data_IF_281403011205
#
_entry.id   IF_281403011205
#
_cell.length_a   1.000
_cell.length_b   1.000
_cell.length_c   1.000
_cell.angle_alpha   90.00
_cell.angle_beta   90.00
_cell.angle_gamma   90.00
#
_symmetry.space_group_name_H-M   'P 1'
#
loop_
_entity.id
_entity.type
_entity.pdbx_description
1 polymer ?
#
# COMPACT_ATOMS: atom_id res chain seq x y z
N UNK A 1 -6.51 26.70 -21.97
CA UNK A 1 -5.41 28.14 -21.88
C UNK A 1 -5.53 28.27 -23.62
N UNK A 2 -5.82 29.71 -24.05
CA UNK A 2 -5.09 29.43 -25.27
C UNK A 2 -5.05 31.07 -25.44
N UNK A 3 -4.00 31.85 -26.02
CA UNK A 3 -3.70 33.06 -26.33
C UNK A 3 -2.96 33.24 -28.27
N UNK A 4 -3.29 34.64 -28.13
CA UNK A 4 -2.60 35.11 -29.42
C UNK A 4 -1.55 36.14 -29.37
N UNK A 5 -0.53 35.52 -29.99
CA UNK A 5 0.75 36.11 -30.38
C UNK A 5 1.41 36.78 -31.04
N UNK A 6 2.18 37.93 -31.42
CA UNK A 6 2.67 38.28 -32.74
C UNK A 6 3.96 37.60 -32.82
N UNK A 7 3.79 36.87 -33.83
CA UNK A 7 5.76 36.41 -34.44
C UNK A 7 6.96 37.36 -33.43
N UNK A 8 7.52 36.37 -33.50
CA UNK A 8 8.65 36.92 -32.88
C UNK A 8 8.72 36.97 -31.29
N UNK A 9 7.53 36.56 -30.62
CA UNK A 9 7.59 36.69 -29.34
C UNK A 9 8.43 35.40 -28.76
N UNK A 10 9.34 35.41 -27.86
CA UNK A 10 9.93 34.55 -27.44
C UNK A 10 9.56 33.92 -25.70
N UNK A 11 8.95 35.22 -25.12
CA UNK A 11 8.18 34.65 -23.97
C UNK A 11 6.91 34.52 -24.25
N UNK A 12 6.21 33.40 -23.40
CA UNK A 12 4.66 33.08 -23.31
C UNK A 12 4.44 33.51 -22.14
N UNK A 13 2.86 33.51 -22.31
CA UNK A 13 2.37 34.09 -21.23
C UNK A 13 2.72 33.09 -19.73
N UNK A 14 2.41 33.31 -18.42
CA UNK A 14 2.28 32.93 -17.29
C UNK A 14 1.71 31.78 -17.47
N UNK A 15 2.18 30.54 -17.44
CA UNK A 15 1.46 29.54 -17.23
C UNK A 15 0.50 29.24 -15.75
N UNK A 16 -0.95 29.00 -16.13
CA UNK A 16 -1.66 29.04 -14.68
C UNK A 16 -0.78 28.51 -13.73
N UNK A 17 -1.32 28.88 -12.29
CA UNK A 17 0.01 27.92 -11.18
C UNK A 17 -0.70 26.59 -11.18
N UNK A 18 -0.03 25.75 -11.15
CA UNK A 18 -0.78 23.86 -11.04
C UNK A 18 -0.46 23.58 -12.78
N UNK A 19 -0.40 24.45 -13.60
CA UNK A 19 -0.04 23.81 -14.52
C UNK A 19 1.09 24.16 -15.34
N UNK A 20 1.28 23.01 -16.75
CA UNK A 20 2.61 22.97 -17.24
C UNK A 20 2.23 22.83 -18.97
N UNK A 21 2.78 23.81 -19.65
CA UNK A 21 2.98 23.40 -21.42
C UNK A 21 2.68 22.12 -21.81
N UNK A 22 1.62 21.75 -22.63
CA UNK A 22 1.69 20.54 -22.94
C UNK A 22 2.16 20.17 -24.29
N UNK A 23 1.76 21.15 -25.15
CA UNK A 23 2.10 22.08 -26.75
C UNK A 23 1.65 23.34 -26.81
N UNK A 24 2.46 23.53 -28.31
CA UNK A 24 2.32 24.70 -28.76
C UNK A 24 2.12 24.96 -30.32
N UNK A 25 1.38 25.51 -30.65
CA UNK A 25 1.22 25.67 -32.41
C UNK A 25 0.42 27.13 -32.99
N UNK A 26 0.63 27.10 -34.21
CA UNK A 26 -0.16 28.11 -34.53
C UNK A 26 -1.51 27.76 -34.74
N UNK A 27 -1.76 26.51 -35.17
CA UNK A 27 -2.96 26.54 -35.42
C UNK A 27 -3.67 25.15 -34.38
N UNK A 28 -4.60 25.71 -33.78
CA UNK A 28 -5.21 24.33 -32.71
C UNK A 28 -5.81 23.38 -33.80
N UNK A 29 -6.26 23.47 -34.76
CA UNK A 29 -7.14 22.33 -35.58
C UNK A 29 -5.40 21.52 -36.38
N UNK A 30 -4.41 22.22 -36.33
CA UNK A 30 -3.73 21.53 -36.84
C UNK A 30 -2.29 21.27 -35.94
N UNK A 31 -2.64 21.64 -34.95
CA UNK A 31 -1.56 21.01 -33.41
C UNK A 31 -1.53 19.06 -33.64
N UNK A 32 -0.26 18.91 -33.83
CA UNK A 32 -0.41 17.38 -33.81
C UNK A 32 -0.33 17.09 -35.20
N UNK A 33 -1.26 17.71 -36.34
CA UNK A 33 -1.81 17.27 -37.61
C UNK A 33 -0.53 17.00 -38.42
N UNK A 34 0.80 17.79 -38.22
CA UNK A 34 2.24 17.38 -39.08
C UNK A 34 3.27 17.52 -38.04
N UNK A 35 3.23 17.69 -37.57
CA UNK A 35 4.57 17.83 -36.52
C UNK A 35 4.09 17.03 -34.78
N UNK A 36 5.12 16.19 -34.65
CA UNK A 36 5.15 14.99 -33.32
C UNK A 36 5.54 15.73 -32.47
N UNK A 37 4.99 16.50 -31.69
CA UNK A 37 5.84 17.03 -30.01
C UNK A 37 6.62 15.90 -29.39
N UNK A 38 8.22 16.03 -29.28
CA UNK A 38 9.09 15.35 -28.49
C UNK A 38 8.46 15.95 -27.00
N UNK A 39 7.91 15.35 -26.33
CA UNK A 39 7.41 15.60 -24.85
C UNK A 39 8.50 15.86 -23.60
N UNK A 40 9.60 14.83 -23.47
CA UNK A 40 10.93 14.61 -23.60
C UNK A 40 11.71 15.33 -23.92
N UNK A 41 11.56 16.23 -24.96
CA UNK A 41 12.65 17.10 -25.49
C UNK A 41 12.24 18.57 -25.26
N UNK A 42 11.36 18.54 -24.06
CA UNK A 42 11.01 20.54 -23.68
C UNK A 42 12.09 20.78 -22.71
N UNK A 43 12.09 22.16 -22.86
CA UNK A 43 13.10 22.61 -22.38
C UNK A 43 11.83 24.33 -21.74
N UNK A 44 12.04 24.34 -20.07
CA UNK A 44 11.80 25.74 -19.89
C UNK A 44 13.00 26.39 -19.19
N UNK A 45 12.71 27.42 -19.08
CA UNK A 45 12.92 28.50 -18.18
C UNK A 45 12.06 29.22 -17.48
N UNK A 46 11.99 29.43 -15.99
CA UNK A 46 10.75 30.05 -15.18
C UNK A 46 12.14 31.00 -14.09
N UNK A 47 11.09 32.24 -14.96
CA UNK A 47 11.76 33.58 -14.26
C UNK A 47 10.32 34.42 -13.66
N UNK A 48 10.46 34.88 -12.13
CA UNK A 48 9.29 35.14 -11.48
C UNK A 48 7.86 34.80 -11.79
N UNK A 49 7.71 33.61 -11.73
CA UNK A 49 6.57 33.21 -12.21
C UNK A 49 5.99 32.76 -13.49
N UNK A 50 6.65 33.46 -14.27
CA UNK A 50 6.58 33.36 -16.19
C UNK A 50 7.41 32.17 -16.41
N UNK A 51 6.51 31.13 -17.05
CA UNK A 51 7.29 30.13 -17.95
C UNK A 51 7.50 30.79 -19.19
N UNK A 52 9.20 30.28 -19.68
CA UNK A 52 9.53 30.67 -21.23
C UNK A 52 9.49 29.16 -21.70
N UNK A 53 9.16 28.68 -22.74
CA UNK A 53 9.79 27.61 -23.21
C UNK A 53 10.86 28.12 -24.16
N UNK A 54 12.13 27.31 -23.73
CA UNK A 54 13.34 27.89 -24.17
C UNK A 54 13.44 27.08 -25.58
N UNK A 55 12.88 25.61 -25.52
CA UNK A 55 12.79 24.76 -26.67
C UNK A 55 11.96 23.90 -26.95
N UNK A 56 11.09 23.28 -27.82
CA UNK A 56 10.05 22.47 -27.90
C UNK A 56 10.37 21.28 -29.18
N UNK A 57 11.18 20.74 -29.11
CA UNK A 57 11.42 20.20 -29.92
C UNK A 57 9.90 19.32 -31.01
N UNK A 58 9.62 19.03 -31.97
CA UNK A 58 8.74 17.81 -32.71
C UNK A 58 9.04 17.46 -33.88
N UNK A 59 8.72 16.68 -34.81
CA UNK A 59 8.74 15.85 -35.50
C UNK A 59 7.93 16.13 -36.76
N UNK A 60 8.45 17.53 -38.11
CA UNK A 60 7.81 17.73 -38.57
C UNK A 60 7.65 16.35 -40.27
N UNK A 61 6.68 15.89 -39.92
CA UNK A 61 6.40 14.73 -41.17
C UNK A 61 6.35 15.14 -42.31
N UNK A 62 5.77 16.29 -42.54
CA UNK A 62 6.33 16.72 -44.29
C UNK A 62 7.24 16.71 -44.49
N UNK A 63 8.80 17.76 -43.68
CA UNK A 63 10.35 18.00 -44.13
C UNK A 63 10.88 16.43 -43.45
N UNK A 64 9.94 15.70 -42.33
CA UNK A 64 11.31 14.57 -42.14
C UNK A 64 12.16 14.85 -41.51
N UNK A 65 11.80 15.92 -40.91
CA UNK A 65 13.18 16.79 -39.70
C UNK A 65 12.76 17.28 -38.48
N UNK A 66 13.28 17.02 -37.34
CA UNK A 66 12.94 17.92 -36.33
C UNK A 66 12.99 19.37 -36.33
N UNK A 67 12.10 19.94 -35.97
CA UNK A 67 12.26 21.63 -36.04
C UNK A 67 12.23 22.05 -34.25
N UNK A 68 12.51 22.86 -33.96
CA UNK A 68 11.97 23.58 -32.79
C UNK A 68 11.14 24.52 -32.91
N UNK A 69 9.66 24.59 -31.65
CA UNK A 69 8.73 25.10 -32.29
C UNK A 69 8.80 26.83 -31.73
N UNK A 70 9.96 26.73 -30.34
CA UNK A 70 9.75 28.29 -30.06
C UNK A 70 11.12 28.99 -31.22
N UNK A 71 12.01 27.91 -31.96
CA UNK A 71 12.67 29.20 -32.80
C UNK A 71 11.94 28.97 -33.54
N UNK A 72 10.55 28.56 -34.47
CA UNK A 72 9.37 28.80 -35.15
C UNK A 72 9.14 30.73 -35.00
N UNK A 73 8.56 30.42 -33.55
CA UNK A 73 8.00 31.18 -33.22
C UNK A 73 8.43 32.50 -32.88
N UNK A 74 10.08 32.39 -33.25
CA UNK A 74 10.69 33.52 -32.94
C UNK A 74 11.43 33.61 -35.02
N UNK A 75 11.13 33.37 -35.93
CA UNK A 75 11.29 33.35 -36.71
C UNK A 75 12.13 32.54 -37.23
N UNK A 76 13.59 32.40 -36.30
CA UNK A 76 14.46 31.48 -36.88
C UNK A 76 14.43 30.26 -37.21
N UNK A 77 13.71 30.00 -37.23
CA UNK A 77 13.58 28.14 -37.89
C UNK A 77 11.71 28.40 -38.26
N UNK A 78 11.66 28.16 -39.76
CA UNK A 78 10.26 27.74 -39.70
C UNK A 78 10.10 26.13 -40.06
N UNK A 79 8.20 26.29 -39.39
CA UNK A 79 7.41 24.80 -40.04
C UNK A 79 7.39 25.03 -41.35
N UNK A 80 7.00 23.30 -41.76
CA UNK A 80 6.52 23.68 -42.44
C UNK A 80 5.49 24.18 -43.60
N UNK A 81 4.71 24.30 -44.52
CA UNK A 81 4.12 25.16 -45.16
C UNK A 81 3.01 24.99 -44.79
N UNK A 82 2.58 23.34 -45.13
CA UNK A 82 1.63 22.73 -44.38
C UNK A 82 0.93 23.30 -43.00
N UNK A 83 1.63 23.82 -42.48
CA UNK A 83 0.51 24.11 -40.74
C UNK A 83 0.84 25.96 -41.17
N UNK A 84 1.09 26.67 -41.76
CA UNK A 84 0.62 28.31 -42.47
C UNK A 84 -0.31 27.75 -42.91
N UNK A 85 -1.59 28.35 -42.54
CA UNK A 85 -2.94 28.59 -43.19
C UNK A 85 -2.73 29.55 -44.09
N UNK A 86 -1.71 30.32 -44.52
CA UNK A 86 -1.13 30.45 -46.04
C UNK A 86 -0.77 30.02 -47.55
N UNK A 87 0.01 28.50 -46.64
CA UNK A 87 0.32 27.86 -47.67
C UNK A 87 1.75 28.40 -48.38
N UNK A 88 2.74 29.25 -47.30
CA UNK A 88 3.58 30.13 -47.31
C UNK A 88 4.73 30.08 -46.18
N UNK A 89 4.11 29.62 -44.85
CA UNK A 89 4.31 29.84 -44.54
C UNK A 89 5.61 29.18 -43.46
N UNK A 90 6.80 29.86 -43.52
CA UNK A 90 7.86 29.77 -42.72
C UNK A 90 8.16 30.01 -41.16
N UNK A 91 7.50 31.61 -40.96
CA UNK A 91 6.96 32.35 -39.93
C UNK A 91 5.68 32.34 -39.71
N UNK A 92 5.01 32.68 -38.42
CA UNK A 92 4.13 33.38 -37.70
C UNK A 92 4.37 34.59 -38.24
N UNK A 93 3.03 35.11 -38.99
CA UNK A 93 3.25 37.01 -39.48
C UNK A 93 2.89 37.30 -37.86
N UNK A 94 2.56 38.63 -37.91
CA UNK A 94 1.64 39.43 -36.81
C UNK A 94 0.33 39.20 -37.24
N UNK A 95 0.12 38.89 -35.55
CA UNK A 95 -1.86 38.45 -35.66
C UNK A 95 -2.06 36.97 -35.70
N UNK A 96 -1.09 36.01 -36.28
CA UNK A 96 -1.38 34.90 -36.26
C UNK A 96 -1.98 34.29 -34.78
N UNK A 97 -2.57 33.90 -34.59
CA UNK A 97 -3.05 32.70 -33.78
C UNK A 97 -1.80 31.49 -33.43
N UNK A 98 -1.48 31.59 -31.63
CA UNK A 98 -0.35 31.36 -31.52
C UNK A 98 -0.90 29.71 -30.23
N UNK A 99 -1.19 28.74 -30.39
CA UNK A 99 -2.05 28.04 -29.21
C UNK A 99 -1.55 27.10 -28.21
N UNK A 100 -1.55 27.93 -27.21
CA UNK A 100 -0.52 26.82 -26.00
C UNK A 100 -1.63 25.83 -24.92
N UNK A 101 -1.34 24.95 -25.21
CA UNK A 101 -2.16 24.39 -24.54
C UNK A 101 -1.30 23.53 -23.20
N UNK A 102 -1.93 23.70 -22.25
CA UNK A 102 -1.72 23.95 -20.68
C UNK A 102 -2.38 22.53 -20.51
N UNK A 103 -1.64 21.44 -19.09
CA UNK A 103 -2.32 20.77 -18.67
C UNK A 103 -1.80 20.70 -16.98
N UNK A 104 -2.60 19.83 -16.16
CA UNK A 104 -2.49 20.09 -14.95
C UNK A 104 -0.58 19.32 -14.59
N UNK A 105 0.03 20.35 -13.67
CA UNK A 105 1.13 20.05 -13.07
C UNK A 105 1.52 19.20 -12.00
N UNK A 106 0.88 17.43 -12.11
CA UNK A 106 0.40 16.55 -10.90
C UNK A 106 2.29 16.07 -11.00
N UNK A 107 2.26 15.36 -9.95
CA UNK A 107 3.53 14.56 -9.71
C UNK A 107 2.57 12.76 -9.25
N UNK A 108 3.49 12.29 -9.50
CA UNK A 108 2.56 11.05 -9.38
C UNK A 108 3.74 10.84 -7.90
N UNK A 109 2.60 10.15 -7.00
CA UNK A 109 3.07 9.60 -5.86
C UNK A 109 2.83 8.62 -5.47
N UNK A 110 3.55 7.39 -4.36
CA UNK A 110 2.84 6.66 -4.20
C UNK A 110 2.88 6.19 -2.31
N UNK A 111 2.66 5.66 -1.82
CA UNK A 111 2.30 5.49 -0.36
C UNK A 111 2.57 4.29 0.28
N UNK A 112 3.36 3.59 0.71
CA UNK A 112 3.93 2.85 0.88
C UNK A 112 2.96 1.79 2.46
N UNK A 113 2.56 1.31 2.27
CA UNK A 113 1.91 0.03 3.32
C UNK A 113 2.18 -0.85 4.09
N UNK A 114 1.47 -1.19 5.29
CA UNK A 114 1.92 -2.74 6.08
C UNK A 114 1.26 -3.12 7.07
N UNK A 115 0.73 -4.04 6.93
CA UNK A 115 0.43 -4.84 8.30
C UNK A 115 1.39 -5.53 9.16
N UNK A 116 1.37 -5.92 10.36
CA UNK A 116 2.19 -6.25 10.98
C UNK A 116 1.69 -6.87 11.87
N UNK A 117 1.65 -8.03 12.68
CA UNK A 117 0.81 -8.90 13.75
C UNK A 117 2.04 -8.97 14.11
N UNK A 118 2.42 -8.98 15.52
CA UNK A 118 3.45 -9.15 16.29
C UNK A 118 2.38 -9.96 17.66
N UNK A 119 3.74 -11.12 17.98
CA UNK A 119 3.30 -11.99 19.10
C UNK A 119 3.70 -11.87 20.59
N UNK A 120 3.60 -12.18 21.59
CA UNK A 120 4.15 -12.49 22.66
C UNK A 120 3.82 -13.02 23.78
N UNK A 121 4.31 -13.01 25.14
CA UNK A 121 4.11 -14.64 25.71
C UNK A 121 4.07 -15.75 25.98
N UNK A 122 5.11 -16.13 24.79
CA UNK A 122 5.31 -17.67 24.80
C UNK A 122 7.08 -17.40 24.83
N UNK A 123 7.17 -17.20 25.61
CA UNK A 123 8.77 -16.77 25.85
C UNK A 123 9.68 -17.07 24.55
N UNK A 124 10.56 -18.16 25.14
CA UNK A 124 11.55 -18.17 23.92
C UNK A 124 10.71 -19.16 22.69
N UNK A 125 9.33 -19.70 22.68
CA UNK A 125 8.31 -19.86 21.73
C UNK A 125 8.04 -19.37 20.61
N UNK A 126 7.81 -17.92 21.38
CA UNK A 126 7.60 -16.93 20.87
C UNK A 126 7.26 -16.77 19.25
N UNK A 127 6.42 -16.58 18.65
CA UNK A 127 6.54 -16.49 17.05
C UNK A 127 7.17 -14.93 16.57
N UNK A 128 7.96 -15.58 15.34
CA UNK A 128 8.37 -14.08 14.81
C UNK A 128 6.95 -13.43 14.18
N UNK A 129 7.42 -12.09 14.44
CA UNK A 129 6.13 -10.75 13.80
C UNK A 129 6.37 -11.72 11.87
N UNK A 130 4.76 -11.21 12.04
CA UNK A 130 4.47 -11.25 10.49
C UNK A 130 4.23 -9.86 10.04
N UNK A 131 4.72 -9.81 8.81
CA UNK A 131 4.59 -8.33 7.95
C UNK A 131 3.86 -8.94 6.29
N UNK A 132 3.22 -8.23 6.21
CA UNK A 132 2.81 -7.79 4.72
C UNK A 132 3.08 -6.34 4.50
N UNK A 133 4.12 -6.35 3.48
CA UNK A 133 3.87 -4.84 2.79
C UNK A 133 3.67 -4.58 1.43
N UNK A 134 3.54 -6.04 0.47
CA UNK A 134 3.36 -5.81 -0.75
C UNK A 134 1.95 -4.72 -1.47
N UNK A 135 1.35 -4.23 -0.93
CA UNK A 135 0.80 -2.90 -1.68
C UNK A 135 0.81 -1.63 -0.88
N UNK A 136 0.55 -0.55 -2.46
CA UNK A 136 1.25 0.72 -1.65
C UNK A 136 0.33 1.42 -2.72
N UNK A 137 -0.31 2.20 -2.35
CA UNK A 137 -1.33 3.69 -2.81
C UNK A 137 -0.49 4.41 -3.65
N UNK A 138 -1.31 4.48 -5.13
CA UNK A 138 -0.70 5.46 -6.15
C UNK A 138 -1.27 6.07 -6.14
N UNK A 139 -1.12 7.94 -6.56
CA UNK A 139 -1.68 8.98 -6.61
C UNK A 139 -1.08 9.93 -7.33
N UNK A 140 -1.61 11.39 -7.35
CA UNK A 140 -1.33 12.02 -8.18
C UNK A 140 -1.38 13.56 -6.97
N UNK A 141 -0.19 14.02 -6.76
CA UNK A 141 -0.44 15.43 -5.88
C UNK A 141 -0.65 16.64 -6.77
N UNK A 142 -1.07 17.45 -6.31
CA UNK A 142 -1.04 18.66 -7.26
C UNK A 142 -0.61 19.61 -6.31
N UNK A 143 0.76 19.94 -6.79
CA UNK A 143 1.72 21.07 -5.57
C UNK A 143 1.02 22.42 -5.70
N UNK A 144 -0.10 22.62 -6.12
CA UNK A 144 -0.91 23.84 -6.10
C UNK A 144 -1.73 24.02 -4.35
N UNK A 145 -2.12 22.91 -4.81
CA UNK A 145 -3.31 22.88 -3.54
C UNK A 145 -2.68 21.58 -2.16
N UNK A 146 -1.58 21.37 -2.31
CA UNK A 146 -1.10 20.01 -1.74
C UNK A 146 -1.91 19.41 -1.22
N UNK A 147 -2.90 18.52 -2.44
CA UNK A 147 -3.70 17.82 -1.89
C UNK A 147 -3.24 16.50 -3.02
N UNK A 148 -3.61 15.22 -2.60
CA UNK A 148 -3.16 14.37 -3.82
C UNK A 148 -4.26 13.59 -3.48
N UNK A 149 -4.59 12.77 -5.22
CA UNK A 149 -6.19 12.31 -5.55
C UNK A 149 -5.35 10.82 -5.48
N UNK A 150 -5.74 10.23 -4.64
CA UNK A 150 -5.19 8.49 -4.71
C UNK A 150 -6.33 7.97 -5.51
N UNK A 151 -5.53 6.41 -6.37
CA UNK A 151 -6.54 5.71 -7.40
C UNK A 151 -7.24 4.96 -6.47
N UNK A 152 -6.51 4.46 -5.12
CA UNK A 152 -7.34 4.02 -4.25
C UNK A 152 -7.56 4.50 -2.74
N UNK A 153 -8.25 4.13 -2.21
CA UNK A 153 -8.72 4.99 -0.29
C UNK A 153 -8.28 4.10 0.45
N UNK A 154 -8.71 2.93 0.22
CA UNK A 154 -8.46 1.87 1.39
C UNK A 154 -7.77 0.51 0.62
N UNK A 155 -7.28 -0.43 1.13
CA UNK A 155 -6.64 -1.56 1.15
C UNK A 155 -7.00 -2.66 2.35
N UNK A 156 -7.58 -3.43 2.31
CA UNK A 156 -7.33 -4.40 3.40
C UNK A 156 -6.21 -5.67 3.23
N UNK A 157 -5.72 -5.49 3.87
CA UNK A 157 -4.30 -6.88 4.27
C UNK A 157 -5.36 -8.27 4.57
N UNK A 158 -4.98 -9.66 3.87
CA UNK A 158 -5.35 -11.01 4.66
C UNK A 158 -5.22 -10.86 5.90
N UNK A 159 -6.21 -12.14 6.90
CA UNK A 159 -5.58 -12.82 7.88
C UNK A 159 -5.01 -13.42 8.23
N UNK A 160 -4.39 -13.55 9.51
CA UNK A 160 -3.37 -14.63 9.37
C UNK A 160 -3.30 -15.34 10.42
N UNK A 161 -3.83 -16.90 10.34
CA UNK A 161 -4.06 -17.68 11.34
C UNK A 161 -2.49 -17.58 12.35
N UNK A 162 -3.12 -17.85 14.09
CA UNK A 162 -2.06 -17.71 14.64
C UNK A 162 -1.51 -18.94 14.65
N UNK A 163 -0.44 -19.20 14.81
CA UNK A 163 0.43 -20.39 15.23
C UNK A 163 -0.06 -20.97 16.01
N UNK A 164 -0.06 -22.18 16.65
CA UNK A 164 -0.31 -22.97 17.37
C UNK A 164 1.54 -23.33 18.21
N UNK A 165 1.13 -22.73 19.57
CA UNK A 165 2.38 -23.13 20.08
C UNK A 165 2.21 -23.98 21.04
N UNK A 166 3.37 -25.21 21.35
CA UNK A 166 2.80 -26.13 22.35
C UNK A 166 2.95 -25.25 23.94
N UNK A 167 1.78 -25.81 25.00
CA UNK A 167 2.56 -25.25 25.93
C UNK A 167 1.60 -24.32 26.73
N UNK A 168 1.26 -23.55 25.06
CA UNK A 168 0.33 -21.90 25.49
C UNK A 168 -0.62 -21.59 24.74
N UNK A 169 -1.43 -21.04 24.79
CA UNK A 169 -2.93 -20.83 24.34
C UNK A 169 -2.69 -19.45 24.06
N UNK A 170 -3.46 -18.82 22.75
CA UNK A 170 -3.77 -17.61 22.59
C UNK A 170 -4.53 -16.60 22.60
N UNK A 171 -4.85 -15.45 22.71
CA UNK A 171 -5.90 -14.64 23.20
C UNK A 171 -7.03 -14.71 21.71
N UNK A 172 -6.03 -14.98 20.44
CA UNK A 172 -6.98 -14.54 19.06
C UNK A 172 -6.38 -16.08 18.46
N UNK A 173 -7.54 -16.77 17.93
CA UNK A 173 -7.60 -17.47 16.74
C UNK A 173 -7.06 -17.29 15.47
N UNK A 174 -7.43 -15.97 15.07
CA UNK A 174 -6.96 -15.03 13.80
C UNK A 174 -6.69 -13.86 14.05
N UNK A 175 -5.64 -13.16 13.31
CA UNK A 175 -5.28 -11.77 13.12
C UNK A 175 -5.09 -11.17 12.14
N UNK A 176 -5.11 -10.03 12.40
CA UNK A 176 -4.66 -8.92 11.11
C UNK A 176 -6.13 -8.49 10.52
N UNK A 177 -6.02 -8.57 9.10
CA UNK A 177 -6.97 -8.43 8.01
C UNK A 177 -7.70 -6.79 8.60
N UNK A 178 -6.54 -6.15 8.61
CA UNK A 178 -7.14 -4.55 8.51
C UNK A 178 -6.88 -4.08 7.83
N UNK A 179 -7.59 -2.66 7.57
CA UNK A 179 -7.50 -2.03 6.62
C UNK A 179 -6.69 -1.00 6.51
N UNK A 180 -6.01 -0.42 5.55
CA UNK A 180 -5.21 0.73 5.57
C UNK A 180 -5.73 1.82 4.64
N UNK A 181 -5.23 3.47 4.79
CA UNK A 181 -5.40 4.24 4.13
C UNK A 181 -4.23 5.28 3.82
N UNK A 182 -3.87 6.02 2.84
CA UNK A 182 -3.68 6.95 2.72
C UNK A 182 -2.64 7.31 3.78
N UNK A 183 -3.82 8.08 5.03
CA UNK A 183 -3.63 8.91 6.37
C UNK A 183 -3.12 7.84 7.15
N UNK A 184 -3.20 6.76 7.46
CA UNK A 184 -2.98 5.80 7.99
C UNK A 184 -2.36 3.81 7.55
N UNK A 185 -1.28 4.38 6.50
CA UNK A 185 -1.10 3.25 5.91
C UNK A 185 -0.21 2.19 6.58
N UNK A 186 -0.35 2.11 8.05
CA UNK A 186 0.88 0.85 8.97
C UNK A 186 -0.47 0.56 9.80
N UNK A 187 -0.49 -0.51 9.68
CA UNK A 187 -1.56 -1.23 10.60
C UNK A 187 -0.86 -2.21 11.56
N UNK A 188 -1.48 -2.51 12.38
CA UNK A 188 -0.84 -3.20 13.54
C UNK A 188 -2.07 -4.49 14.45
N UNK A 189 -1.38 -5.66 14.71
CA UNK A 189 -2.38 -6.58 15.39
C UNK A 189 -1.34 -7.06 16.48
N UNK A 190 -1.77 -7.37 17.49
CA UNK A 190 -1.24 -7.88 18.60
C UNK A 190 -1.76 -9.24 18.89
N UNK A 191 -1.09 -10.77 18.94
CA UNK A 191 -1.43 -11.85 19.85
C UNK A 191 -0.49 -12.26 21.06
N UNK A 192 -1.64 -12.01 22.01
CA UNK A 192 -0.96 -12.36 23.55
C UNK A 192 -1.18 -13.85 23.81
N UNK A 193 -0.23 -15.13 24.08
CA UNK A 193 -0.25 -16.13 24.29
C UNK A 193 -0.08 -16.00 26.01
N UNK A 194 -0.43 -16.90 26.81
CA UNK A 194 -0.30 -17.47 28.14
C UNK A 194 -0.07 -19.24 27.80
N UNK A 195 0.62 -19.51 29.37
CA UNK A 195 1.01 -20.72 29.88
C UNK A 195 -0.41 -21.68 30.19
N UNK A 196 -0.35 -22.57 29.75
CA UNK A 196 -1.40 -23.76 30.12
C UNK A 196 -1.15 -23.61 30.85
N UNK A 197 -2.28 -23.73 32.33
CA UNK A 197 -2.69 -24.62 33.16
C UNK A 197 -2.06 -26.42 33.37
N UNK A 198 -2.27 -26.90 34.08
CA UNK A 198 -1.56 -28.91 34.33
C UNK A 198 -2.93 -29.27 35.00
N UNK A 199 -2.78 -30.65 34.79
CA UNK A 199 -4.13 -31.51 35.80
C UNK A 199 -2.68 -31.67 37.27
N UNK A 200 -3.98 -32.12 37.79
CA UNK A 200 -3.33 -32.00 39.77
C UNK A 200 -4.03 -33.38 39.40
N UNK A 201 -3.43 -34.31 39.70
CA UNK A 201 -4.20 -35.70 40.49
C UNK A 201 -4.50 -35.50 41.72
N UNK A 202 -5.60 -35.80 42.14
CA UNK A 202 -6.07 -35.95 43.63
C UNK A 202 -6.50 -37.16 43.59
N UNK A 203 -6.95 -37.52 44.91
CA UNK A 203 -7.66 -38.24 45.85
C UNK A 203 -8.89 -38.47 45.81
N UNK A 204 -10.32 -39.44 46.68
CA UNK A 204 -11.86 -38.58 46.79
C UNK A 204 -11.19 -38.01 47.56
N UNK A 205 -10.17 -37.41 48.12
CA UNK A 205 -10.37 -37.08 49.65
C UNK A 205 -9.75 -35.45 49.33
N UNK A 206 -9.17 -35.14 47.99
CA UNK A 206 -8.75 -34.28 47.43
C UNK A 206 -7.27 -34.01 47.50
N UNK A 207 -6.66 -34.58 47.99
CA UNK A 207 -5.08 -34.80 48.33
C UNK A 207 -4.60 -35.35 46.99
N UNK A 208 -3.40 -34.28 46.48
CA UNK A 208 -2.18 -34.58 45.65
C UNK A 208 -2.49 -36.40 45.65
N UNK A 209 -2.16 -36.93 44.39
CA UNK A 209 -1.33 -38.19 44.69
C UNK A 209 -0.01 -38.76 44.36
N UNK A 210 0.67 -38.70 45.44
CA UNK A 210 2.35 -39.10 45.43
C UNK A 210 2.98 -39.71 44.54
N UNK A 211 3.89 -38.88 44.12
CA UNK A 211 4.76 -39.62 42.47
C UNK A 211 4.22 -39.85 41.52
N UNK A 212 3.33 -38.70 41.00
CA UNK A 212 2.46 -38.50 39.84
C UNK A 212 2.88 -37.14 39.41
N UNK A 213 3.51 -37.20 37.87
CA UNK A 213 3.71 -36.26 37.80
C UNK A 213 2.50 -35.56 36.86
N UNK A 214 2.58 -33.87 37.15
CA UNK A 214 1.92 -32.78 36.33
C UNK A 214 1.89 -32.98 35.06
N UNK A 215 1.12 -32.69 34.18
CA UNK A 215 0.79 -32.89 32.95
C UNK A 215 0.38 -31.33 32.21
N UNK A 216 0.42 -30.68 31.39
CA UNK A 216 0.16 -29.45 30.98
C UNK A 216 -0.80 -29.78 29.85
N UNK A 217 -1.93 -29.12 29.89
CA UNK A 217 -2.74 -28.97 28.72
C UNK A 217 -2.65 -29.37 27.58
N UNK A 218 -3.07 -30.06 26.47
CA UNK A 218 -2.34 -30.50 25.21
C UNK A 218 -2.96 -29.38 23.84
N UNK A 219 -2.07 -28.67 23.04
CA UNK A 219 -2.97 -27.71 22.43
C UNK A 219 -3.64 -28.42 21.23
N UNK A 220 -4.55 -27.90 20.74
CA UNK A 220 -5.73 -27.85 19.79
C UNK A 220 -4.76 -27.78 18.40
N UNK A 221 -4.45 -28.68 17.75
CA UNK A 221 -3.57 -28.45 16.42
C UNK A 221 -4.35 -27.31 15.44
N UNK A 222 -5.53 -27.29 15.38
CA UNK A 222 -6.35 -26.85 14.83
C UNK A 222 -6.62 -25.08 14.72
N UNK A 223 -6.47 -25.39 16.65
CA UNK A 223 -6.95 -23.78 16.96
C UNK A 223 -6.17 -23.23 18.15
N UNK A 224 -5.18 -22.07 17.76
CA UNK A 224 -4.58 -21.56 18.96
C UNK A 224 -4.87 -21.47 19.62
N UNK A 225 -5.69 -20.69 20.08
CA UNK A 225 -6.55 -20.31 21.38
C UNK A 225 -7.24 -21.64 22.40
N UNK A 226 -7.11 -22.71 21.70
CA UNK A 226 -7.68 -23.89 22.78
C UNK A 226 -6.96 -25.30 22.75
N UNK A 227 -7.05 -26.18 23.86
CA UNK A 227 -6.82 -27.16 24.06
C UNK A 227 -7.92 -28.23 23.62
N UNK A 228 -7.48 -29.67 23.35
CA UNK A 228 -7.77 -30.82 22.69
C UNK A 228 -9.13 -30.68 24.00
N UNK A 229 -10.46 -31.31 23.46
CA UNK A 229 -11.05 -31.69 24.52
C UNK A 229 -10.57 -32.77 25.56
N UNK A 230 -10.96 -32.42 26.82
CA UNK A 230 -10.30 -32.77 28.00
C UNK A 230 -10.22 -34.54 28.39
N UNK A 231 -11.08 -34.99 28.47
CA UNK A 231 -11.38 -36.59 28.46
C UNK A 231 -10.19 -36.91 27.12
N UNK A 232 -9.48 -36.60 26.40
CA UNK A 232 -9.04 -37.25 25.26
C UNK A 232 -7.92 -37.01 25.79
N UNK A 233 -7.04 -36.76 26.94
CA UNK A 233 -5.92 -35.78 27.29
C UNK A 233 -5.79 -36.40 29.08
N UNK A 234 -6.54 -36.67 29.20
CA UNK A 234 -6.07 -36.87 31.03
C UNK A 234 -5.07 -38.00 31.11
N UNK A 235 -4.27 -37.55 32.15
CA UNK A 235 -3.49 -38.89 32.73
C UNK A 235 -3.61 -40.08 33.10
N UNK A 236 -2.87 -40.84 32.53
CA UNK A 236 -3.59 -42.66 33.21
C UNK A 236 -2.48 -42.67 33.91
N UNK A 237 -3.07 -43.39 35.13
CA UNK A 237 -2.06 -43.75 36.69
C UNK A 237 -2.35 -44.99 36.71
N UNK A 238 -1.33 -45.79 36.61
CA UNK A 238 -1.21 -47.40 36.87
C UNK A 238 -2.02 -47.37 38.26
N UNK A 239 -3.37 -48.31 38.17
CA UNK A 239 -3.89 -48.79 40.05
C UNK A 239 -5.01 -48.16 40.05
N UNK A 240 -5.44 -46.91 38.90
CA UNK A 240 -6.60 -45.98 39.32
C UNK A 240 -7.21 -45.75 38.34
N UNK A 241 -8.54 -44.97 38.35
CA UNK A 241 -9.50 -44.82 37.43
C UNK A 241 -10.33 -43.38 37.32
N UNK A 242 -10.06 -42.75 36.44
CA UNK A 242 -10.87 -41.51 37.02
C UNK A 242 -12.16 -41.49 37.27
N UNK A 243 -12.57 -40.88 38.12
CA UNK A 243 -13.99 -40.60 38.64
C UNK A 243 -14.83 -40.11 37.85
N UNK A 244 -14.85 -38.88 37.49
CA UNK A 244 -15.73 -37.91 36.48
C UNK A 244 -14.68 -37.34 35.79
N UNK A 245 -14.97 -37.00 34.82
CA UNK A 245 -14.22 -35.94 33.72
C UNK A 245 -14.38 -35.05 34.17
N UNK A 246 -13.44 -33.84 34.25
CA UNK A 246 -13.64 -32.41 35.04
C UNK A 246 -14.03 -31.97 33.35
N UNK A 247 -14.93 -30.80 33.57
CA UNK A 247 -15.08 -29.72 32.22
C UNK A 247 -13.84 -28.98 32.09
N UNK A 248 -13.83 -28.42 30.71
CA UNK A 248 -12.82 -27.78 30.65
C UNK A 248 -13.08 -26.30 31.21
N UNK A 249 -11.88 -25.89 31.69
CA UNK A 249 -11.76 -24.99 32.46
C UNK A 249 -11.95 -23.37 31.35
N UNK A 250 -13.00 -22.57 31.79
CA UNK A 250 -13.04 -21.53 31.42
C UNK A 250 -11.87 -20.45 31.19
N UNK A 251 -10.67 -20.36 32.10
CA UNK A 251 -9.37 -20.20 32.04
C UNK A 251 -8.42 -21.09 32.08
N UNK A 252 -7.63 -20.94 30.73
CA UNK A 252 -7.35 -22.18 30.23
C UNK A 252 -5.69 -22.09 30.69
N UNK A 253 -5.14 -21.21 31.55
CA UNK A 253 -4.10 -20.73 32.77
C UNK A 253 -4.66 -21.55 33.79
N UNK A 254 -5.88 -22.00 34.22
CA UNK A 254 -5.63 -22.41 35.30
C UNK A 254 -5.58 -23.96 35.65
N UNK A 255 -5.13 -24.36 36.96
CA UNK A 255 -5.29 -25.60 36.86
C UNK A 255 -6.22 -26.65 36.84
N UNK A 256 -6.48 -27.78 36.88
CA UNK A 256 -7.30 -28.47 36.81
C UNK A 256 -7.04 -29.85 37.73
N UNK A 257 -8.10 -29.81 38.89
CA UNK A 257 -7.94 -31.14 39.71
C UNK A 257 -8.92 -32.57 39.08
N UNK A 258 -8.19 -33.51 38.93
CA UNK A 258 -8.60 -34.48 38.23
C UNK A 258 -8.81 -35.52 39.52
N UNK A 259 -10.19 -36.22 40.03
CA UNK A 259 -10.22 -36.76 41.32
C UNK A 259 -9.98 -38.45 40.13
N UNK A 260 -9.27 -39.47 40.79
CA UNK A 260 -8.98 -40.85 40.36
C UNK A 260 -9.41 -41.57 41.75
N UNK A 261 -9.54 -42.73 41.40
CA UNK A 261 -9.68 -43.73 42.63
C UNK A 261 -8.95 -44.94 42.37
N UNK A 262 -8.98 -45.35 43.20
CA UNK A 262 -8.01 -46.70 43.67
C UNK A 262 -8.83 -47.93 42.85
N UNK A 263 -8.03 -48.52 42.00
CA UNK A 263 -8.83 -50.00 41.30
C UNK A 263 -8.94 -50.97 42.48
N UNK A 264 -9.94 -51.49 42.39
CA UNK A 264 -10.21 -53.07 43.02
C UNK A 264 -9.61 -53.66 42.81
N UNK A 265 -8.57 -55.05 43.58
CA UNK A 265 -8.08 -56.09 43.04
C UNK A 265 -9.16 -57.18 42.96
#
# INVERSE_FOLDING_TARGET
>A
YNKIYDAGVTELPPVPAGYRIKYASADKSKANAYVDVLKSERQYDYNNGVATIRSERAWDRNQSRVVDLVQFANGSQGLDASIDANGGGQYLAPGYRYHIIVEKDTRDVTKATSQTVTYTGADTKTPAANTQNDFSFNGKEDPTTNTTTWTETTHTYGTVKTPVVTGYYADKAVAGGKTVTPDAPNATDTVTYKAFGKFIAVDENGNPILGVSTTAYTNDPNDATKMIAIDKTLPSIPGYTVKVVPATPGDLSSDTKVVYVKNDQ
#
